data_IF_793947832037
#
_entry.id   IF_793947832037
#
_cell.length_a   1.000
_cell.length_b   1.000
_cell.length_c   1.000
_cell.angle_alpha   90.00
_cell.angle_beta   90.00
_cell.angle_gamma   90.00
#
_symmetry.space_group_name_H-M   'P 1'
#
loop_
_entity.id
_entity.type
_entity.pdbx_description
1 polymer ?
#
# COMPACT_ATOMS: atom_id res chain seq x y z
N UNK A 1 -6.43 53.29 -95.05
CA UNK A 1 -7.26 52.05 -94.30
C UNK A 1 -6.68 50.85 -94.27
N UNK A 2 -5.63 50.35 -95.21
CA UNK A 2 -5.12 49.05 -95.52
C UNK A 2 -4.13 48.47 -94.77
N UNK A 3 -3.34 49.67 -93.52
CA UNK A 3 -2.38 49.01 -92.67
C UNK A 3 -3.07 48.85 -91.50
N UNK A 4 -4.46 49.30 -91.22
CA UNK A 4 -4.82 48.94 -89.91
C UNK A 4 -5.92 47.33 -89.90
N UNK A 5 -6.29 47.54 -91.62
CA UNK A 5 -6.77 46.00 -91.68
C UNK A 5 -5.77 44.90 -91.91
N UNK A 6 -4.48 45.30 -92.55
CA UNK A 6 -4.22 44.14 -92.71
C UNK A 6 -3.08 43.52 -91.75
N UNK A 7 -2.46 44.66 -90.94
CA UNK A 7 -1.25 44.44 -89.55
C UNK A 7 -1.89 44.69 -88.38
N UNK A 8 -2.93 45.42 -88.12
CA UNK A 8 -3.35 45.99 -87.05
C UNK A 8 -3.92 45.25 -86.06
N UNK A 9 -5.57 44.23 -86.84
CA UNK A 9 -6.54 43.76 -86.83
C UNK A 9 -6.00 42.33 -86.18
N UNK A 10 -4.89 41.45 -86.87
CA UNK A 10 -4.75 40.37 -87.13
C UNK A 10 -3.51 40.50 -85.58
N UNK A 11 -2.58 41.42 -85.06
CA UNK A 11 -1.89 41.80 -83.85
C UNK A 11 -3.08 41.44 -82.64
N UNK A 12 -3.66 42.22 -82.56
CA UNK A 12 -4.75 42.22 -81.77
C UNK A 12 -5.19 41.36 -81.35
N UNK A 13 -6.33 40.56 -82.35
CA UNK A 13 -6.87 39.25 -82.14
C UNK A 13 -5.49 38.42 -81.36
N UNK A 14 -4.63 38.27 -82.24
CA UNK A 14 -3.29 37.17 -81.63
C UNK A 14 -3.39 37.54 -80.11
N UNK A 15 -2.98 39.08 -79.85
CA UNK A 15 -2.64 39.41 -78.44
C UNK A 15 -3.91 39.15 -77.41
N UNK A 16 -5.01 39.02 -77.90
CA UNK A 16 -6.66 38.99 -77.36
C UNK A 16 -6.50 37.55 -77.04
N UNK A 17 -6.33 37.09 -77.68
CA UNK A 17 -6.20 35.57 -78.42
C UNK A 17 -5.59 34.75 -77.08
N UNK A 18 -4.12 35.02 -77.30
CA UNK A 18 -3.29 34.86 -76.15
C UNK A 18 -3.33 35.21 -74.71
N UNK A 19 -3.83 36.28 -74.54
CA UNK A 19 -4.49 36.85 -72.88
C UNK A 19 -5.41 36.00 -72.53
N UNK A 20 -6.77 35.55 -73.78
CA UNK A 20 -7.63 34.68 -73.16
C UNK A 20 -6.98 33.07 -72.96
N UNK A 21 -6.26 32.65 -73.41
CA UNK A 21 -5.49 31.39 -73.36
C UNK A 21 -4.67 31.44 -72.36
N UNK A 22 -3.75 32.63 -72.13
CA UNK A 22 -3.22 32.54 -70.34
C UNK A 22 -4.12 32.53 -69.47
N UNK A 23 -5.39 33.11 -69.21
CA UNK A 23 -6.10 33.79 -68.42
C UNK A 23 -6.93 32.25 -68.60
N UNK A 24 -7.20 31.57 -69.36
CA UNK A 24 -8.50 30.39 -69.30
C UNK A 24 -7.06 29.16 -68.70
N UNK A 25 -5.97 28.95 -69.29
CA UNK A 25 -4.95 27.64 -68.94
C UNK A 25 -4.46 27.85 -67.72
N UNK A 26 -3.97 29.63 -67.42
CA UNK A 26 -2.85 29.59 -66.32
C UNK A 26 -3.86 30.35 -65.14
N UNK A 27 -5.14 30.50 -65.17
CA UNK A 27 -5.54 31.18 -64.14
C UNK A 27 -5.08 31.39 -62.95
N UNK A 28 -4.75 31.93 -61.81
CA UNK A 28 -4.58 31.98 -60.34
C UNK A 28 -2.75 31.98 -60.66
N UNK A 29 -2.12 31.68 -61.96
CA UNK A 29 -0.70 31.68 -62.16
C UNK A 29 -0.16 33.11 -62.17
N UNK A 30 1.41 32.63 -61.65
CA UNK A 30 2.61 33.89 -62.03
C UNK A 30 2.44 34.18 -63.75
N UNK A 31 2.25 33.33 -64.59
CA UNK A 31 2.33 33.09 -65.81
C UNK A 31 0.89 33.92 -66.69
N UNK A 32 0.07 34.06 -65.86
CA UNK A 32 -0.68 35.19 -65.76
C UNK A 32 -0.79 36.63 -65.86
N UNK A 33 -0.18 37.11 -65.11
CA UNK A 33 0.44 38.38 -64.48
C UNK A 33 1.79 38.63 -65.18
N UNK A 34 2.82 38.12 -65.59
CA UNK A 34 4.06 38.31 -66.31
C UNK A 34 3.66 37.86 -68.03
N UNK A 35 3.02 37.04 -67.94
CA UNK A 35 2.38 37.03 -69.94
C UNK A 35 1.81 37.87 -70.53
N UNK A 36 0.72 38.28 -68.94
CA UNK A 36 0.02 39.66 -69.71
C UNK A 36 0.98 41.05 -69.66
N UNK A 37 1.54 41.29 -68.73
CA UNK A 37 2.59 42.73 -68.90
C UNK A 37 3.35 42.21 -70.41
N UNK A 38 3.95 40.81 -70.34
CA UNK A 38 5.15 40.26 -71.83
C UNK A 38 3.94 40.39 -72.68
N UNK A 39 2.78 40.26 -73.20
CA UNK A 39 1.64 40.08 -74.02
C UNK A 39 1.64 41.65 -74.62
N UNK A 40 1.35 42.70 -73.01
CA UNK A 40 0.99 43.75 -73.64
C UNK A 40 2.17 44.83 -74.13
N UNK A 41 3.32 44.72 -73.62
CA UNK A 41 4.84 45.01 -74.19
C UNK A 41 5.18 44.39 -75.73
N UNK A 42 4.71 43.32 -76.04
CA UNK A 42 4.79 42.83 -77.36
C UNK A 42 3.75 43.64 -78.17
N UNK A 43 2.16 43.62 -78.01
CA UNK A 43 1.44 44.65 -78.28
C UNK A 43 2.05 46.05 -78.76
N UNK A 44 2.40 46.10 -78.05
CA UNK A 44 3.01 47.92 -78.03
C UNK A 44 4.40 48.06 -78.84
N UNK A 45 4.98 46.94 -78.66
CA UNK A 45 6.36 47.35 -79.48
C UNK A 45 5.85 46.71 -81.16
N UNK A 46 4.87 45.73 -81.21
CA UNK A 46 4.61 45.47 -82.60
C UNK A 46 3.93 46.54 -83.32
N UNK A 47 2.98 47.17 -82.35
CA UNK A 47 1.69 48.64 -83.32
C UNK A 47 2.61 49.80 -83.03
N UNK A 48 3.92 50.13 -82.56
CA UNK A 48 4.95 51.10 -83.11
C UNK A 48 5.70 50.69 -84.03
N UNK A 49 5.88 49.73 -84.43
CA UNK A 49 7.18 49.40 -85.37
C UNK A 49 6.24 49.37 -86.37
N UNK A 50 4.97 48.38 -86.67
CA UNK A 50 4.09 48.59 -87.54
C UNK A 50 3.94 50.26 -88.34
N UNK A 51 3.11 51.11 -87.31
CA UNK A 51 3.26 52.51 -87.49
C UNK A 51 4.15 53.23 -88.08
N UNK A 52 5.42 52.84 -87.50
CA UNK A 52 6.68 53.30 -88.07
C UNK A 52 7.02 52.83 -89.89
N UNK A 53 6.69 51.48 -89.79
CA UNK A 53 6.92 50.83 -91.10
C UNK A 53 6.47 51.94 -92.10
N UNK A 54 4.81 52.18 -92.06
CA UNK A 54 3.62 52.33 -92.44
C UNK A 54 4.13 53.64 -93.16
N UNK A 55 4.08 54.57 -91.81
CA UNK A 55 4.02 56.39 -92.52
C UNK A 55 5.05 56.91 -92.08
N UNK A 56 6.23 55.93 -91.68
CA UNK A 56 7.63 56.73 -91.96
C UNK A 56 8.60 55.70 -92.82
N UNK A 57 8.58 55.35 -94.10
CA UNK A 57 9.68 54.39 -94.57
C UNK A 57 11.09 55.28 -94.59
N UNK A 58 11.48 54.86 -94.06
CA UNK A 58 12.91 55.79 -94.45
C UNK A 58 13.64 56.92 -93.37
N UNK A 59 12.64 56.78 -92.86
CA UNK A 59 13.41 57.84 -92.03
C UNK A 59 14.19 57.52 -90.35
N UNK A 60 15.41 58.07 -90.63
CA UNK A 60 16.65 57.51 -89.71
C UNK A 60 16.35 57.99 -88.73
N UNK A 61 15.86 59.55 -87.61
CA UNK A 61 15.55 59.96 -86.88
C UNK A 61 14.05 59.32 -85.92
N UNK A 62 13.29 59.37 -86.90
CA UNK A 62 11.80 58.47 -86.38
C UNK A 62 12.16 56.78 -85.80
N UNK A 63 12.90 56.37 -86.55
CA UNK A 63 13.45 55.05 -86.09
C UNK A 63 14.22 55.05 -84.61
N UNK A 64 15.00 56.09 -84.60
CA UNK A 64 16.03 55.88 -82.89
C UNK A 64 14.92 56.38 -82.08
N UNK A 65 13.68 56.96 -81.86
CA UNK A 65 12.87 57.85 -81.09
C UNK A 65 11.84 56.41 -80.81
N UNK A 66 11.15 55.65 -81.83
CA UNK A 66 10.28 54.71 -81.56
C UNK A 66 11.34 53.45 -80.79
N UNK A 67 12.88 52.92 -81.51
CA UNK A 67 13.29 51.78 -81.00
C UNK A 67 13.98 52.33 -79.09
N UNK A 68 14.29 53.60 -79.03
CA UNK A 68 14.41 53.39 -77.74
C UNK A 68 12.93 53.94 -76.75
N UNK A 69 11.82 53.98 -77.06
CA UNK A 69 10.45 54.40 -76.56
C UNK A 69 10.23 52.65 -76.36
N UNK A 70 10.44 51.68 -77.14
CA UNK A 70 9.83 50.31 -77.12
C UNK A 70 10.84 50.03 -76.41
N UNK A 71 12.25 49.93 -75.92
CA UNK A 71 13.06 49.50 -75.01
C UNK A 71 13.33 50.29 -73.60
N UNK A 72 12.62 51.28 -73.47
CA UNK A 72 11.82 52.20 -71.93
C UNK A 72 10.92 51.10 -71.59
N UNK A 73 9.80 50.67 -72.72
CA UNK A 73 8.68 50.08 -72.35
C UNK A 73 8.59 49.03 -72.07
N UNK A 74 9.53 48.41 -72.58
CA UNK A 74 10.01 46.97 -72.22
C UNK A 74 10.58 46.62 -70.93
N UNK A 75 11.86 47.45 -70.58
CA UNK A 75 12.55 47.58 -69.08
C UNK A 75 11.19 47.83 -68.36
N UNK A 76 10.55 48.37 -68.62
CA UNK A 76 9.71 49.13 -67.03
C UNK A 76 8.50 48.07 -67.23
N UNK A 77 7.84 47.18 -68.07
CA UNK A 77 7.49 46.33 -68.02
C UNK A 77 8.12 44.78 -67.31
N UNK A 78 9.45 44.67 -67.56
CA UNK A 78 10.14 43.40 -67.09
C UNK A 78 10.23 43.95 -65.44
N UNK A 79 10.68 45.58 -65.43
CA UNK A 79 10.27 45.96 -64.03
C UNK A 79 9.50 45.55 -63.01
N UNK A 80 8.28 45.90 -63.63
CA UNK A 80 7.44 45.33 -62.62
C UNK A 80 6.73 44.30 -62.90
N UNK A 81 6.68 43.71 -63.70
CA UNK A 81 6.93 41.97 -63.58
C UNK A 81 7.62 41.08 -62.64
N UNK A 82 9.01 41.94 -62.16
CA UNK A 82 9.85 41.48 -61.70
C UNK A 82 9.75 41.55 -60.15
N UNK A 83 9.42 43.08 -60.00
CA UNK A 83 8.90 43.53 -58.52
C UNK A 83 7.67 42.64 -57.94
N UNK A 84 6.59 42.04 -58.38
CA UNK A 84 5.12 41.34 -58.50
C UNK A 84 5.62 40.27 -58.30
N UNK A 85 6.49 39.49 -58.89
CA UNK A 85 7.22 38.14 -58.49
C UNK A 85 7.86 37.73 -58.10
N UNK A 86 9.35 38.38 -57.97
CA UNK A 86 10.41 37.97 -57.28
C UNK A 86 10.43 38.31 -55.96
N UNK A 87 9.96 39.79 -56.06
CA UNK A 87 9.93 39.94 -54.18
C UNK A 87 9.14 39.14 -53.50
N UNK A 88 8.20 38.49 -53.62
CA UNK A 88 6.77 37.66 -52.88
C UNK A 88 7.96 36.41 -52.86
N UNK A 89 8.52 36.16 -54.16
CA UNK A 89 9.15 34.58 -53.95
C UNK A 89 10.17 34.85 -52.90
N UNK A 90 11.22 35.75 -52.86
CA UNK A 90 12.40 36.35 -51.96
C UNK A 90 11.74 36.18 -50.19
N UNK A 91 11.04 36.83 -50.14
CA UNK A 91 9.90 36.65 -49.08
C UNK A 91 9.69 35.46 -48.13
N UNK A 92 8.75 34.55 -49.05
CA UNK A 92 8.52 32.92 -49.09
C UNK A 92 10.18 32.48 -48.53
N UNK A 93 10.84 32.54 -49.45
CA UNK A 93 12.10 32.04 -49.23
C UNK A 93 12.77 32.55 -47.78
N UNK A 94 12.61 33.48 -47.87
CA UNK A 94 13.22 33.83 -46.48
C UNK A 94 12.39 33.51 -45.34
N UNK A 95 11.43 33.22 -45.38
CA UNK A 95 10.49 32.72 -44.32
C UNK A 95 10.70 30.98 -44.27
N UNK A 96 10.86 30.37 -45.71
CA UNK A 96 11.16 28.96 -45.24
C UNK A 96 12.69 28.83 -44.61
N UNK A 97 13.72 29.51 -45.27
CA UNK A 97 15.06 29.75 -44.44
C UNK A 97 14.92 29.85 -43.16
N UNK A 98 14.07 30.85 -42.31
CA UNK A 98 14.02 30.77 -40.92
C UNK A 98 13.05 29.66 -40.36
N UNK A 99 12.40 28.77 -41.20
CA UNK A 99 11.81 27.95 -40.15
C UNK A 99 12.86 26.75 -40.52
N UNK A 100 13.83 26.61 -41.40
CA UNK A 100 14.45 25.16 -41.53
C UNK A 100 15.61 26.02 -40.54
N UNK A 101 16.11 26.83 -40.21
CA UNK A 101 16.94 27.40 -39.25
C UNK A 101 16.26 27.56 -37.81
N UNK A 102 15.05 26.65 -37.81
CA UNK A 102 14.12 26.28 -36.28
C UNK A 102 13.41 27.62 -35.86
N UNK A 103 13.58 28.60 -36.48
CA UNK A 103 13.00 30.19 -36.18
C UNK A 103 11.60 30.20 -36.34
N UNK A 104 10.61 29.81 -35.51
CA UNK A 104 9.60 30.06 -35.80
C UNK A 104 8.32 31.33 -35.64
N UNK A 105 9.69 32.53 -34.96
CA UNK A 105 8.61 33.84 -34.41
C UNK A 105 8.15 33.84 -35.36
N UNK A 106 7.12 35.16 -35.23
CA UNK A 106 6.29 35.79 -35.75
C UNK A 106 6.61 36.70 -36.61
N UNK A 107 6.70 36.23 -37.99
CA UNK A 107 7.46 37.16 -39.26
C UNK A 107 6.05 37.98 -39.97
N UNK A 108 6.17 39.16 -39.11
CA UNK A 108 4.86 40.00 -39.97
C UNK A 108 5.69 40.55 -41.66
N UNK A 109 4.56 39.86 -42.05
CA UNK A 109 4.83 40.19 -43.79
C UNK A 109 4.33 41.14 -44.04
N UNK A 110 5.26 42.31 -44.22
CA UNK A 110 4.87 43.53 -44.69
C UNK A 110 3.62 43.47 -46.00
N UNK A 111 3.72 42.74 -46.52
CA UNK A 111 3.01 42.97 -48.11
C UNK A 111 1.54 41.97 -48.39
N UNK A 112 0.65 42.86 -47.45
CA UNK A 112 -0.77 42.40 -48.05
C UNK A 112 -1.20 42.68 -49.16
N UNK A 113 -0.14 42.69 -50.65
CA UNK A 113 -0.71 43.19 -52.09
C UNK A 113 -0.59 41.84 -52.73
N UNK A 114 -0.22 40.46 -52.55
CA UNK A 114 -0.45 39.77 -53.36
C UNK A 114 -1.82 38.80 -52.60
N UNK A 115 -2.90 38.81 -54.07
CA UNK A 115 -3.94 38.00 -53.90
C UNK A 115 -4.01 36.86 -53.14
N UNK A 116 -4.55 36.01 -51.98
CA UNK A 116 -4.68 34.68 -51.75
C UNK A 116 -5.06 33.68 -52.53
N UNK A 117 -5.40 33.67 -53.89
CA UNK A 117 -6.50 32.85 -55.30
C UNK A 117 -5.08 33.21 -56.27
N UNK A 118 -4.06 33.77 -55.90
CA UNK A 118 -2.72 32.92 -56.69
C UNK A 118 -1.72 32.21 -56.40
N UNK A 119 -1.31 31.59 -56.86
CA UNK A 119 0.16 30.37 -57.10
C UNK A 119 1.10 30.95 -55.93
N UNK A 120 1.04 32.59 -55.79
CA UNK A 120 2.24 32.97 -54.72
C UNK A 120 1.47 33.11 -53.69
N UNK A 121 0.43 33.38 -53.37
CA UNK A 121 -0.76 34.00 -52.38
C UNK A 121 -0.67 32.70 -51.47
N UNK A 122 -1.29 31.72 -52.68
CA UNK A 122 -1.45 30.45 -51.80
C UNK A 122 0.20 29.85 -51.24
N UNK A 123 1.00 30.20 -51.83
CA UNK A 123 2.53 29.21 -50.83
C UNK A 123 2.74 29.96 -49.97
N UNK A 124 2.47 31.42 -50.07
CA UNK A 124 2.68 32.58 -48.82
C UNK A 124 1.41 31.75 -47.56
N UNK A 125 0.66 31.37 -47.78
CA UNK A 125 -0.48 31.08 -46.98
C UNK A 125 0.17 29.65 -46.70
N UNK A 126 0.53 28.34 -47.62
CA UNK A 126 0.73 26.97 -46.62
C UNK A 126 1.99 26.78 -46.38
N UNK A 127 2.88 28.03 -46.24
CA UNK A 127 4.17 28.59 -45.59
C UNK A 127 3.75 28.82 -44.13
N UNK A 128 2.57 29.67 -43.89
CA UNK A 128 2.33 30.05 -42.90
C UNK A 128 1.34 28.86 -41.94
N UNK A 129 0.96 28.03 -42.60
CA UNK A 129 0.28 27.10 -42.19
C UNK A 129 1.52 26.40 -41.19
N UNK A 130 2.43 25.57 -42.34
CA UNK A 130 3.35 24.85 -42.21
C UNK A 130 4.14 25.23 -40.40
N UNK A 131 4.54 27.01 -40.65
CA UNK A 131 4.77 27.54 -39.55
C UNK A 131 3.97 27.52 -38.40
N UNK A 132 2.42 27.86 -38.49
CA UNK A 132 1.91 27.75 -36.88
C UNK A 132 1.91 26.38 -36.80
N UNK A 133 1.43 25.20 -37.33
CA UNK A 133 1.63 23.80 -37.05
C UNK A 133 2.75 23.46 -36.48
N UNK A 134 3.98 23.93 -36.69
CA UNK A 134 5.04 23.32 -36.15
C UNK A 134 5.51 24.23 -34.55
N UNK A 135 4.51 25.54 -34.76
CA UNK A 135 4.74 26.57 -33.74
C UNK A 135 3.89 25.47 -32.37
N UNK A 136 2.83 25.48 -32.83
CA UNK A 136 1.95 24.26 -31.93
C UNK A 136 2.25 23.01 -31.59
N UNK A 137 2.94 22.14 -32.26
CA UNK A 137 3.26 21.32 -31.85
C UNK A 137 4.71 20.85 -31.07
N UNK A 138 5.46 22.23 -31.48
CA UNK A 138 7.02 21.95 -30.65
C UNK A 138 6.11 22.75 -29.12
N UNK A 139 4.99 23.98 -29.32
CA UNK A 139 4.98 24.35 -28.14
C UNK A 139 4.14 23.30 -26.78
N UNK A 140 3.08 22.24 -27.48
CA UNK A 140 2.53 21.36 -27.08
C UNK A 140 3.73 20.30 -26.27
N UNK A 141 4.62 19.78 -27.38
CA UNK A 141 5.58 19.21 -26.90
C UNK A 141 6.53 19.65 -25.53
N UNK A 142 6.43 21.53 -25.52
CA UNK A 142 7.89 21.49 -24.47
C UNK A 142 6.67 21.58 -23.15
N UNK A 143 5.52 21.78 -23.33
CA UNK A 143 4.56 21.90 -22.13
C UNK A 143 4.29 20.34 -21.58
N UNK A 144 4.35 19.25 -22.51
CA UNK A 144 4.35 17.74 -22.14
C UNK A 144 5.75 17.64 -21.27
N UNK A 145 6.97 18.10 -21.87
CA UNK A 145 8.18 17.64 -21.35
C UNK A 145 8.34 18.17 -19.80
N UNK A 146 8.23 19.39 -19.63
CA UNK A 146 8.04 19.95 -18.16
C UNK A 146 7.38 19.19 -17.44
N UNK A 147 5.60 18.46 -18.11
CA UNK A 147 4.80 17.68 -17.11
C UNK A 147 6.06 15.69 -17.11
N UNK A 148 6.36 16.17 -17.47
CA UNK A 148 7.27 14.59 -17.33
C UNK A 148 8.56 15.20 -16.82
N UNK A 149 8.86 16.50 -16.91
CA UNK A 149 10.12 16.42 -15.36
C UNK A 149 9.30 16.38 -13.96
N UNK A 150 8.08 17.29 -13.82
CA UNK A 150 7.41 17.04 -12.58
C UNK A 150 7.20 15.63 -12.27
N UNK A 151 6.51 14.76 -13.34
CA UNK A 151 6.21 13.49 -12.90
C UNK A 151 7.36 13.07 -12.81
N UNK A 152 8.74 12.68 -12.99
CA UNK A 152 9.77 12.24 -12.62
C UNK A 152 10.14 12.59 -11.17
N UNK A 153 9.72 13.92 -11.04
CA UNK A 153 10.46 14.19 -9.53
C UNK A 153 9.38 13.95 -8.40
N UNK A 154 7.95 14.03 -8.54
CA UNK A 154 7.06 13.27 -7.77
C UNK A 154 7.07 11.14 -7.77
N UNK A 155 7.55 10.79 -9.18
CA UNK A 155 8.23 9.09 -8.46
C UNK A 155 9.28 9.23 -7.60
N UNK A 156 10.23 9.89 -7.67
CA UNK A 156 11.68 9.89 -7.24
C UNK A 156 11.53 9.92 -5.78
N UNK A 157 10.30 11.57 -5.07
CA UNK A 157 9.60 11.59 -3.98
C UNK A 157 8.75 10.05 -3.70
N UNK A 158 8.05 9.65 -4.21
CA UNK A 158 7.47 8.68 -4.12
C UNK A 158 8.15 7.18 -3.47
N UNK A 159 9.20 7.19 -4.02
CA UNK A 159 10.58 6.23 -4.06
C UNK A 159 11.36 6.31 -2.64
N UNK A 160 11.57 7.41 -2.59
CA UNK A 160 12.10 7.69 -1.48
C UNK A 160 11.40 7.48 0.23
N UNK A 161 9.93 8.03 -0.09
CA UNK A 161 8.39 7.81 0.83
C UNK A 161 8.47 5.92 1.03
N UNK A 162 8.30 4.81 0.31
CA UNK A 162 8.43 4.19 -0.35
C UNK A 162 9.56 3.44 0.38
N UNK A 163 10.82 3.59 0.58
CA UNK A 163 12.46 3.14 1.18
C UNK A 163 11.84 3.45 2.40
N UNK A 164 11.48 4.71 2.85
CA UNK A 164 11.73 5.15 4.39
C UNK A 164 10.60 4.43 5.13
N UNK A 165 9.40 3.77 4.26
CA UNK A 165 8.78 2.80 5.12
C UNK A 165 8.92 1.85 5.25
N UNK A 166 9.37 1.01 4.10
CA UNK A 166 10.08 -0.51 4.12
C UNK A 166 11.15 -0.30 5.25
N UNK A 167 11.86 0.59 5.33
CA UNK A 167 12.97 0.38 6.45
C UNK A 167 12.41 0.42 8.30
N UNK A 168 11.02 1.23 8.12
CA UNK A 168 10.85 0.99 9.31
C UNK A 168 9.43 0.07 9.83
N UNK A 169 9.03 -0.22 8.66
CA UNK A 169 8.39 -1.76 8.60
C UNK A 169 9.18 -2.79 8.92
N UNK A 170 10.88 -3.39 8.28
CA UNK A 170 11.14 -4.05 8.90
C UNK A 170 11.37 -3.81 10.14
N UNK A 171 11.87 -2.80 10.69
CA UNK A 171 12.52 -2.33 12.19
C UNK A 171 11.30 -2.79 13.16
N UNK A 172 9.95 -2.83 12.50
CA UNK A 172 8.66 -3.03 13.35
C UNK A 172 8.75 -4.40 13.32
N UNK A 173 9.04 -5.00 12.31
CA UNK A 173 8.94 -6.27 12.38
C UNK A 173 10.03 -7.04 13.37
N UNK A 174 10.91 -6.60 13.10
CA UNK A 174 12.22 -7.07 14.28
C UNK A 174 12.06 -7.04 15.65
N UNK A 175 11.20 -5.34 15.95
CA UNK A 175 10.69 -5.54 17.57
C UNK A 175 9.62 -6.70 18.04
N UNK A 176 8.71 -6.68 16.71
CA UNK A 176 7.18 -7.69 16.96
C UNK A 176 8.02 -9.63 17.12
N UNK A 177 9.17 -9.58 16.39
CA UNK A 177 9.43 -10.87 16.29
C UNK A 177 10.04 -10.90 17.70
N UNK A 178 10.81 -9.87 18.34
CA UNK A 178 11.44 -9.98 19.93
C UNK A 178 10.41 -10.14 20.91
N UNK A 179 9.02 -9.69 20.35
CA UNK A 179 7.88 -9.93 21.34
C UNK A 179 7.18 -10.61 21.36
N UNK A 180 7.54 -11.73 20.09
CA UNK A 180 6.82 -13.21 19.96
C UNK A 180 8.06 -14.23 20.57
N UNK A 181 9.27 -13.94 20.50
CA UNK A 181 10.01 -14.70 21.11
C UNK A 181 9.53 -15.02 22.33
N UNK A 182 10.08 -13.50 23.41
CA UNK A 182 9.89 -13.59 24.69
C UNK A 182 8.11 -14.04 24.96
N UNK A 183 7.14 -14.10 24.36
CA UNK A 183 5.93 -14.28 24.67
C UNK A 183 5.79 -15.79 24.30
N UNK A 184 6.77 -16.34 23.12
CA UNK A 184 6.86 -18.25 23.12
C UNK A 184 7.72 -18.70 24.55
N UNK A 185 8.71 -17.55 25.31
CA UNK A 185 9.49 -18.48 26.45
C UNK A 185 8.17 -18.53 27.48
N UNK A 186 7.43 -17.56 27.51
CA UNK A 186 6.72 -17.37 28.56
C UNK A 186 5.57 -18.64 28.73
N UNK A 187 4.92 -18.61 27.33
CA UNK A 187 3.88 -19.87 26.84
C UNK A 187 4.42 -21.44 27.37
N UNK A 188 5.82 -21.50 27.26
CA UNK A 188 6.54 -22.44 27.63
C UNK A 188 6.59 -22.59 28.90
N UNK A 189 7.20 -21.73 30.13
CA UNK A 189 7.09 -21.80 31.49
C UNK A 189 5.74 -21.45 32.00
N UNK A 190 4.68 -21.37 31.54
CA UNK A 190 3.12 -21.59 32.08
C UNK A 190 2.95 -22.94 31.86
N UNK A 191 3.52 -23.86 30.67
CA UNK A 191 3.32 -24.73 30.11
C UNK A 191 3.69 -25.62 30.70
N UNK A 192 5.06 -25.54 31.35
CA UNK A 192 5.80 -26.34 32.74
C UNK A 192 5.23 -25.83 33.83
N UNK A 193 4.68 -24.65 34.22
CA UNK A 193 4.45 -24.57 35.34
C UNK A 193 3.05 -25.47 35.88
N UNK A 194 1.85 -25.31 34.51
CA UNK A 194 0.81 -26.28 34.89
C UNK A 194 1.45 -27.88 34.95
N UNK A 195 2.18 -28.28 34.22
CA UNK A 195 2.87 -29.42 34.27
C UNK A 195 3.08 -30.08 35.58
N UNK A 196 3.77 -29.15 36.16
CA UNK A 196 4.42 -29.25 37.28
C UNK A 196 3.14 -28.85 38.65
N UNK A 197 2.40 -27.83 38.75
CA UNK A 197 1.36 -28.04 39.60
C UNK A 197 0.70 -28.95 39.27
N UNK A 198 0.03 -29.71 37.87
CA UNK A 198 -0.92 -30.81 37.97
C UNK A 198 -0.44 -32.03 38.72
N UNK A 199 1.33 -32.26 38.57
CA UNK A 199 1.78 -33.33 39.77
C UNK A 199 1.19 -33.14 41.18
N UNK A 200 1.79 -32.01 41.33
CA UNK A 200 1.37 -31.17 42.79
C UNK A 200 0.25 -32.25 43.40
N UNK A 201 -1.05 -31.88 42.27
CA UNK A 201 -2.24 -31.73 42.62
C UNK A 201 -2.60 -33.17 42.91
N UNK A 202 -1.73 -34.10 41.97
CA UNK A 202 -2.00 -35.76 41.73
C UNK A 202 -1.62 -35.91 43.11
N UNK A 203 -0.49 -36.01 43.85
CA UNK A 203 0.11 -36.61 45.02
C UNK A 203 -0.21 -35.54 46.21
N UNK A 204 -0.89 -34.49 46.01
CA UNK A 204 -1.95 -34.11 47.18
C UNK A 204 -3.02 -34.89 47.34
N UNK A 205 -3.62 -35.41 46.64
CA UNK A 205 -4.84 -36.12 46.29
C UNK A 205 -4.52 -37.35 47.09
N UNK A 206 -3.35 -38.47 46.49
CA UNK A 206 -2.93 -39.45 46.87
C UNK A 206 -3.22 -39.18 48.49
N UNK A 207 -2.06 -38.32 48.72
CA UNK A 207 -1.51 -38.03 50.34
C UNK A 207 -3.02 -37.66 50.97
N UNK A 208 -4.11 -36.84 50.65
CA UNK A 208 -5.37 -37.12 51.13
C UNK A 208 -5.76 -38.19 51.49
N UNK A 209 -6.21 -39.42 50.63
CA UNK A 209 -6.67 -40.07 50.58
C UNK A 209 -5.64 -41.00 51.60
N UNK A 210 -4.61 -40.85 51.80
CA UNK A 210 -3.89 -41.66 52.68
C UNK A 210 -4.16 -41.68 54.03
N UNK A 211 -4.42 -40.17 54.37
CA UNK A 211 -5.75 -39.85 55.90
C UNK A 211 -6.32 -40.07 55.59
N UNK A 212 -7.60 -40.08 54.90
CA UNK A 212 -8.81 -40.23 55.19
C UNK A 212 -8.92 -42.20 55.48
N UNK A 213 -8.10 -42.32 54.56
CA UNK A 213 -7.93 -44.08 55.38
C UNK A 213 -7.42 -44.02 56.84
N UNK A 214 -6.74 -43.57 57.07
CA UNK A 214 -6.32 -43.75 58.24
C UNK A 214 -6.91 -43.40 59.49
N UNK A 215 -8.06 -42.01 58.88
CA UNK A 215 -9.09 -41.20 59.98
C UNK A 215 -10.58 -42.09 60.03
N UNK A 216 -10.74 -43.25 59.16
CA UNK A 216 -10.96 -44.49 59.07
C UNK A 216 -10.88 -45.52 60.33
N UNK A 217 -9.96 -45.77 59.83
CA UNK A 217 -8.96 -46.89 60.89
C UNK A 217 -8.82 -46.52 62.51
N UNK A 218 -8.87 -45.25 62.55
CA UNK A 218 -8.92 -44.30 64.05
C UNK A 218 -10.35 -44.71 64.94
N UNK A 219 -11.27 -44.46 63.82
CA UNK A 219 -12.39 -44.41 64.30
C UNK A 219 -12.86 -46.03 64.52
N UNK A 220 -12.55 -46.82 63.92
CA UNK A 220 -12.51 -48.48 64.35
C UNK A 220 -12.13 -48.77 65.48
N UNK A 221 -11.12 -48.36 65.45
CA UNK A 221 -10.43 -48.76 67.19
C UNK A 221 -10.59 -48.19 67.94
N UNK A 222 -11.14 -46.62 67.98
CA UNK A 222 -11.85 -45.59 68.94
C UNK A 222 -13.13 -46.66 69.09
N UNK A 223 -13.55 -47.37 68.44
CA UNK A 223 -14.94 -48.11 69.07
C UNK A 223 -14.54 -48.99 69.79
N UNK A 224 -13.86 -49.78 68.79
CA UNK A 224 -13.48 -51.07 69.82
C UNK A 224 -12.99 -50.76 71.49
N UNK A 225 -12.54 -49.56 71.32
CA UNK A 225 -12.35 -49.32 72.82
C UNK A 225 -13.05 -48.66 73.42
N UNK A 226 -13.98 -48.40 73.20
CA UNK A 226 -15.71 -48.24 73.49
C UNK A 226 -16.32 -49.04 73.78
N UNK A 227 -16.48 -50.22 73.13
CA UNK A 227 -16.94 -51.71 73.14
C UNK A 227 -16.25 -51.83 74.40
N UNK A 228 -14.81 -52.47 74.47
CA UNK A 228 -13.88 -53.02 75.64
C UNK A 228 -14.31 -52.29 77.02
N UNK A 229 -14.06 -50.81 77.18
CA UNK A 229 -14.91 -50.33 78.35
C UNK A 229 -15.92 -50.43 78.86
N UNK A 230 -16.82 -50.03 78.08
CA UNK A 230 -18.50 -50.94 78.20
C UNK A 230 -18.69 -51.77 79.03
N UNK A 231 -17.37 -53.18 78.49
CA UNK A 231 -17.36 -54.21 79.46
C UNK A 231 -16.60 -54.06 80.91
N UNK A 232 -15.48 -53.47 80.76
CA UNK A 232 -14.86 -53.01 82.20
C UNK A 232 -15.94 -52.45 83.00
N UNK A 233 -16.86 -51.07 82.60
CA UNK A 233 -17.75 -50.48 82.98
C UNK A 233 -19.13 -51.55 83.97
N UNK A 234 -19.11 -52.43 83.16
CA UNK A 234 -20.33 -53.44 83.15
C UNK A 234 -19.49 -54.27 84.55
N UNK A 235 -18.51 -54.68 84.46
CA UNK A 235 -17.41 -55.88 85.30
C UNK A 235 -17.03 -55.03 86.64
N UNK A 236 -17.03 -53.66 86.79
CA UNK A 236 -17.48 -52.48 87.80
C UNK A 236 -18.75 -52.79 88.83
N UNK A 237 -19.65 -52.53 87.88
CA UNK A 237 -20.79 -52.29 88.16
C UNK A 237 -20.91 -54.01 89.16
N UNK A 238 -20.76 -55.02 88.13
CA UNK A 238 -21.35 -56.14 89.21
C UNK A 238 -20.45 -56.38 90.54
N UNK A 239 -18.93 -55.99 90.27
CA UNK A 239 -17.94 -56.03 91.36
C UNK A 239 -18.00 -55.08 92.35
N UNK A 240 -19.11 -53.69 92.33
CA UNK A 240 -19.52 -53.21 93.47
C UNK A 240 -20.91 -53.77 94.23
N UNK A 241 -21.67 -54.35 92.85
CA UNK A 241 -22.77 -55.05 94.10
C UNK A 241 -22.02 -56.72 94.72
N UNK A 242 -21.28 -56.88 94.48
CA UNK A 242 -20.80 -58.43 94.98
C UNK A 242 -20.14 -57.68 96.32
N UNK A 243 -19.27 -56.46 96.06
CA UNK A 243 -19.26 -56.38 97.58
C UNK A 243 -19.91 -55.24 98.38
N UNK A 244 -20.96 -55.19 97.82
CA UNK A 244 -21.73 -54.73 98.27
C UNK A 244 -22.87 -55.66 99.48
N UNK A 245 -22.72 -56.73 98.68
CA UNK A 245 -23.35 -58.19 99.15
C UNK A 245 -22.92 -58.64 100.19
N UNK A 246 -21.13 -58.94 100.32
CA UNK A 246 -20.11 -59.21 100.77
C UNK A 246 -20.21 -58.15 102.46
N UNK A 247 -20.77 -57.05 102.02
CA UNK A 247 -20.31 -55.85 103.48
C UNK A 247 -21.94 -56.11 104.11
N UNK A 248 -22.76 -56.54 103.51
CA UNK A 248 -24.16 -56.88 104.33
C UNK A 248 -24.16 -58.18 105.21
N UNK A 249 -23.34 -59.77 104.06
CA UNK A 249 -23.26 -60.40 105.31
C UNK A 249 -22.00 -60.51 106.18
N UNK A 250 -21.13 -59.61 105.82
CA UNK A 250 -19.82 -59.42 107.17
C UNK A 250 -20.80 -58.82 108.03
N UNK A 251 -21.60 -58.00 107.77
CA UNK A 251 -22.64 -56.85 109.23
C UNK A 251 -23.28 -57.78 109.95
N UNK A 252 -24.37 -58.63 108.95
CA UNK A 252 -25.03 -59.82 109.62
C UNK A 252 -24.33 -60.96 110.26
N UNK A 253 -22.84 -61.28 109.73
CA UNK A 253 -22.15 -62.27 110.93
C UNK A 253 -21.35 -61.50 112.25
N UNK A 254 -21.67 -60.62 112.82
CA UNK A 254 -21.14 -59.52 113.61
C UNK A 254 -19.86 -59.29 114.08
N UNK A 255 -19.11 -60.00 115.09
CA UNK A 255 -17.93 -59.97 115.75
C UNK A 255 -16.86 -60.25 114.71
N UNK A 256 -17.28 -61.41 114.03
CA UNK A 256 -16.40 -62.90 113.49
C UNK A 256 -16.53 -62.04 111.51
N UNK A 257 -17.10 -61.29 111.10
CA UNK A 257 -17.02 -60.48 110.36
C UNK A 257 -16.06 -59.55 110.09
N UNK A 258 -16.03 -58.96 111.17
CA UNK A 258 -15.11 -57.82 111.05
C UNK A 258 -14.28 -57.12 109.97
N UNK A 259 -13.28 -58.26 109.77
CA UNK A 259 -12.57 -58.02 108.80
C UNK A 259 -12.94 -58.19 107.54
N UNK A 260 -13.72 -58.82 107.09
CA UNK A 260 -14.53 -59.04 105.69
C UNK A 260 -15.11 -57.93 105.51
N UNK A 261 -15.91 -56.75 106.44
CA UNK A 261 -16.91 -55.92 106.09
C UNK A 261 -15.42 -54.83 105.63
N UNK A 262 -14.17 -54.79 106.23
CA UNK A 262 -13.31 -53.55 105.76
C UNK A 262 -12.66 -54.22 104.27
N UNK A 263 -12.79 -55.46 103.76
CA UNK A 263 -12.06 -55.43 102.66
C UNK A 263 -13.21 -55.81 101.75
N UNK A 264 -14.52 -55.52 102.05
CA UNK A 264 -15.23 -55.88 101.20
C UNK A 264 -15.73 -54.23 100.64
N UNK A 265 -15.61 -53.03 101.55
CA UNK A 265 -15.74 -52.08 101.84
C UNK A 265 -14.67 -51.25 100.80
N UNK A 266 -13.48 -51.78 100.63
CA UNK A 266 -12.13 -51.62 100.02
C UNK A 266 -12.47 -51.96 98.52
N UNK A 267 -12.57 -53.08 98.07
CA UNK A 267 -13.18 -53.31 97.42
C UNK A 267 -14.51 -52.56 96.32
N UNK A 268 -15.73 -52.52 97.18
CA UNK A 268 -16.14 -51.67 97.05
C UNK A 268 -15.76 -50.08 96.42
N UNK A 269 -15.04 -49.71 96.57
CA UNK A 269 -14.09 -48.30 96.79
C UNK A 269 -13.42 -48.67 95.30
N UNK A 270 -12.63 -49.70 95.35
CA UNK A 270 -12.11 -49.67 94.29
C UNK A 270 -12.90 -50.12 92.72
N UNK A 271 -13.83 -50.68 93.01
CA UNK A 271 -14.89 -50.76 92.00
C UNK A 271 -15.45 -49.49 91.38
N UNK A 272 -15.94 -48.72 92.62
CA UNK A 272 -16.51 -47.38 91.94
C UNK A 272 -15.44 -46.46 91.39
N UNK A 273 -14.02 -46.58 91.89
CA UNK A 273 -13.12 -45.58 91.25
C UNK A 273 -12.57 -46.43 89.88
N UNK A 274 -12.96 -47.88 89.92
CA UNK A 274 -12.59 -48.31 88.19
C UNK A 274 -13.80 -47.83 87.53
N UNK A 275 -15.17 -47.63 87.84
CA UNK A 275 -16.47 -46.92 86.72
C UNK A 275 -16.02 -46.03 86.63
N UNK A 276 -15.88 -44.89 87.67
CA UNK A 276 -15.35 -43.44 86.78
C UNK A 276 -14.37 -43.50 85.80
N UNK A 277 -13.25 -44.47 86.03
CA UNK A 277 -11.93 -43.81 85.74
C UNK A 277 -13.04 -44.36 83.73
N UNK A 278 -13.68 -45.42 83.78
CA UNK A 278 -14.22 -46.15 82.68
C UNK A 278 -14.87 -45.27 82.05
N UNK A 279 -15.84 -44.58 82.75
CA UNK A 279 -17.09 -43.36 82.46
C UNK A 279 -15.92 -41.98 81.74
N UNK A 280 -14.48 -41.72 82.34
CA UNK A 280 -14.08 -40.90 81.74
C UNK A 280 -13.39 -41.09 80.60
N UNK A 281 -13.14 -42.41 80.43
CA UNK A 281 -12.45 -43.21 78.97
C UNK A 281 -13.62 -42.94 78.16
N UNK A 282 -14.80 -43.48 78.36
CA UNK A 282 -15.98 -43.00 77.39
C UNK A 282 -16.21 -42.17 77.06
N UNK A 283 -16.22 -41.14 77.78
CA UNK A 283 -16.49 -40.09 77.56
C UNK A 283 -15.08 -39.37 76.32
N UNK A 284 -13.86 -39.40 76.68
CA UNK A 284 -12.64 -39.32 75.67
C UNK A 284 -12.81 -40.24 74.64
N UNK A 285 -13.17 -41.43 74.83
CA UNK A 285 -13.73 -42.13 73.13
C UNK A 285 -14.64 -41.43 72.17
N UNK A 286 -15.98 -41.05 73.10
CA UNK A 286 -16.94 -40.47 72.35
C UNK A 286 -16.22 -38.95 71.67
N UNK A 287 -15.73 -38.25 72.36
CA UNK A 287 -15.06 -36.82 71.77
C UNK A 287 -13.76 -37.22 70.52
N UNK A 288 -13.58 -38.05 70.73
CA UNK A 288 -12.33 -39.13 69.58
C UNK A 288 -13.14 -39.06 68.38
N UNK A 289 -14.02 -39.94 68.59
CA UNK A 289 -15.48 -40.39 67.54
C UNK A 289 -15.16 -39.10 66.76
N UNK A 290 -15.95 -38.20 67.98
CA UNK A 290 -16.71 -37.13 67.07
C UNK A 290 -15.32 -36.08 66.07
N UNK A 291 -14.24 -36.13 66.87
CA UNK A 291 -13.18 -35.21 66.16
C UNK A 291 -12.73 -36.32 64.50
N UNK A 292 -12.97 -37.90 64.78
CA UNK A 292 -12.24 -38.19 63.56
C UNK A 292 -13.38 -38.07 62.29
N UNK A 293 -14.93 -37.96 62.79
CA UNK A 293 -15.77 -38.00 61.98
C UNK A 293 -16.06 -37.19 61.21
N UNK A 294 -15.30 -35.43 62.01
CA UNK A 294 -15.04 -34.31 61.28
C UNK A 294 -13.88 -34.52 60.55
N UNK A 295 -13.25 -34.85 60.91
CA UNK A 295 -11.61 -35.14 59.98
C UNK A 295 -11.75 -35.80 58.33
N UNK A 296 -13.06 -36.98 58.57
CA UNK A 296 -13.31 -37.87 57.60
C UNK A 296 -14.14 -37.27 56.41
N UNK A 297 -14.91 -36.49 57.21
CA UNK A 297 -15.84 -34.86 56.79
C UNK A 297 -15.22 -34.62 55.43
N UNK A 298 -13.85 -33.26 56.54
CA UNK A 298 -13.05 -32.82 56.11
C UNK A 298 -12.68 -33.21 54.79
N UNK A 299 -11.95 -34.50 55.00
CA UNK A 299 -11.13 -34.70 53.64
C UNK A 299 -12.07 -35.06 52.76
N UNK A 300 -13.32 -35.64 52.68
CA UNK A 300 -14.61 -35.94 51.47
C UNK A 300 -14.27 -34.74 50.93
N UNK A 301 -14.13 -33.39 51.69
CA UNK A 301 -14.57 -32.43 50.92
C UNK A 301 -13.79 -31.69 50.12
N UNK A 302 -12.66 -32.15 50.89
CA UNK A 302 -11.19 -31.46 49.64
C UNK A 302 -10.99 -32.20 49.00
N UNK A 303 -10.89 -33.64 48.65
CA UNK A 303 -10.39 -34.63 47.30
C UNK A 303 -11.25 -33.99 46.60
N UNK A 304 -11.88 -33.36 45.86
CA UNK A 304 -13.19 -33.05 44.82
C UNK A 304 -12.70 -32.11 44.58
N UNK A 305 -12.13 -30.83 45.82
CA UNK A 305 -11.48 -29.77 44.85
C UNK A 305 -9.89 -29.52 44.47
N UNK A 306 -8.90 -30.58 45.16
CA UNK A 306 -8.34 -30.58 44.36
C UNK A 306 -7.89 -31.94 42.83
N UNK A 307 -8.94 -32.40 42.93
CA UNK A 307 -9.40 -32.98 41.15
C UNK A 307 -9.67 -32.13 40.30
N UNK A 308 -10.48 -31.02 40.88
CA UNK A 308 -11.18 -29.87 39.98
C UNK A 308 -10.09 -28.92 39.91
N UNK A 309 -9.00 -28.77 40.82
CA UNK A 309 -7.65 -27.99 40.71
C UNK A 309 -7.05 -28.83 39.67
N UNK A 310 -6.76 -29.70 39.56
CA UNK A 310 -5.96 -30.74 38.80
C UNK A 310 -6.55 -30.47 36.77
N UNK A 311 -7.76 -30.57 36.70
CA UNK A 311 -8.88 -30.57 35.84
C UNK A 311 -8.39 -28.90 35.40
N UNK A 312 -8.35 -27.85 36.19
CA UNK A 312 -8.11 -26.50 35.65
C UNK A 312 -6.45 -26.39 35.33
N UNK A 313 -5.82 -26.70 36.11
CA UNK A 313 -4.45 -26.57 35.90
C UNK A 313 -3.97 -27.76 34.03
N UNK A 314 -5.16 -28.51 33.94
CA UNK A 314 -5.14 -29.25 32.70
C UNK A 314 -5.79 -28.42 31.05
N UNK A 315 -6.74 -27.57 31.80
CA UNK A 315 -6.72 -26.79 30.74
C UNK A 315 -6.24 -25.51 31.01
N UNK A 316 -5.19 -25.39 31.59
CA UNK A 316 -4.22 -24.29 31.19
C UNK A 316 -2.71 -24.80 30.29
N UNK A 317 -2.46 -26.09 30.59
CA UNK A 317 -1.43 -26.61 29.82
C UNK A 317 -1.97 -27.17 28.50
N UNK A 318 -3.10 -27.23 28.00
CA UNK A 318 -3.96 -27.34 27.03
C UNK A 318 -3.99 -26.10 26.37
N UNK A 319 -4.29 -24.82 26.66
CA UNK A 319 -4.13 -23.58 25.94
C UNK A 319 -3.11 -23.34 25.58
N UNK A 320 -2.12 -23.35 26.88
CA UNK A 320 -0.68 -22.68 26.58
C UNK A 320 0.07 -23.68 25.29
N UNK A 321 -0.26 -25.23 25.35
CA UNK A 321 0.28 -26.11 23.86
C UNK A 321 -0.59 -25.39 22.69
N UNK A 322 -1.81 -25.00 22.51
CA UNK A 322 -2.56 -23.83 21.86
C UNK A 322 -2.14 -22.42 21.26
N UNK A 323 -1.59 -21.72 22.41
CA UNK A 323 -0.73 -20.38 22.32
C UNK A 323 0.32 -20.77 21.40
N UNK A 324 0.99 -21.71 21.77
CA UNK A 324 3.08 -22.15 21.33
C UNK A 324 2.24 -22.24 19.85
N UNK A 325 1.63 -22.75 19.28
CA UNK A 325 1.37 -23.29 17.93
C UNK A 325 0.66 -21.91 17.27
N UNK A 326 -0.30 -20.98 17.77
CA UNK A 326 -0.53 -19.52 17.32
C UNK A 326 0.93 -18.84 17.29
N UNK A 327 1.57 -18.70 18.48
CA UNK A 327 2.54 -17.74 18.37
C UNK A 327 3.82 -18.08 17.58
N UNK A 328 3.58 -19.51 16.82
CA UNK A 328 4.49 -20.07 15.75
C UNK A 328 3.81 -19.83 14.33
N UNK A 329 2.50 -19.20 14.21
CA UNK A 329 1.80 -19.12 12.91
C UNK A 329 1.74 -17.49 12.90
N UNK A 330 1.87 -16.41 14.32
CA UNK A 330 2.67 -15.04 14.17
C UNK A 330 3.71 -15.05 13.56
N UNK A 331 5.16 -15.51 14.09
CA UNK A 331 6.01 -15.68 13.47
C UNK A 331 6.14 -15.21 11.85
N UNK A 332 5.89 -16.63 11.57
CA UNK A 332 5.56 -16.62 10.23
C UNK A 332 4.82 -15.83 9.10
N UNK A 333 4.43 -15.07 9.95
CA UNK A 333 3.51 -13.80 9.23
C UNK A 333 4.39 -12.46 9.58
N UNK A 334 4.79 -12.74 11.00
CA UNK A 334 6.10 -11.74 10.75
C UNK A 334 6.86 -11.73 9.69
N UNK A 335 7.98 -13.22 9.26
CA UNK A 335 8.66 -13.17 8.23
C UNK A 335 7.85 -12.83 6.69
N UNK A 336 6.79 -13.11 6.32
CA UNK A 336 6.34 -12.15 5.44
C UNK A 336 6.25 -10.70 5.46
N UNK A 337 6.23 -10.32 6.80
CA UNK A 337 6.01 -8.22 6.39
C UNK A 337 7.66 -8.14 6.54
N UNK A 338 8.53 -8.77 6.50
CA UNK A 338 10.26 -8.69 6.57
C UNK A 338 10.12 -8.62 4.82
N UNK A 339 10.09 -10.01 4.33
CA UNK A 339 9.45 -10.18 2.66
C UNK A 339 8.49 -9.33 1.76
N UNK A 340 7.77 -8.95 2.21
CA UNK A 340 7.26 -7.51 2.06
C UNK A 340 8.09 -6.47 2.22
N UNK A 341 8.08 -5.89 3.47
CA UNK A 341 9.21 -4.78 3.40
C UNK A 341 10.05 -4.95 2.50
N UNK A 342 11.58 -5.83 2.13
CA UNK A 342 12.28 -5.71 1.20
C UNK A 342 12.00 -6.02 -0.11
N UNK A 343 10.54 -6.42 -0.71
CA UNK A 343 10.29 -6.15 -1.63
C UNK A 343 9.64 -4.56 -2.10
N UNK A 344 9.26 -3.97 -1.46
CA UNK A 344 9.34 -2.73 -1.13
C UNK A 344 10.40 -1.68 -1.12
N UNK A 345 11.46 -2.06 -0.84
CA UNK A 345 12.96 -1.46 -0.86
C UNK A 345 13.50 -1.55 -2.11
N UNK A 346 13.51 -3.10 -2.55
CA UNK A 346 13.98 -3.12 -4.18
C UNK A 346 13.09 -1.93 -5.32
N UNK A 347 11.47 -2.42 -5.22
CA UNK A 347 10.34 -1.65 -6.26
C UNK A 347 11.11 -0.01 -5.73
N UNK A 348 10.94 0.40 -4.51
CA UNK A 348 11.67 1.91 -4.38
C UNK A 348 12.73 2.03 -5.20
N UNK A 349 14.22 1.36 -5.33
CA UNK A 349 15.14 1.71 -5.63
C UNK A 349 14.81 1.10 -7.37
N UNK A 350 14.04 0.71 -7.95
CA UNK A 350 13.19 0.40 -8.93
C UNK A 350 12.70 1.77 -9.64
N UNK A 351 11.92 1.77 -8.88
CA UNK A 351 11.30 3.47 -9.12
C UNK A 351 12.12 5.10 -9.07
N UNK A 352 13.20 4.45 -8.30
CA UNK A 352 14.01 5.73 -8.45
C UNK A 352 14.50 5.91 -9.62
N UNK A 353 15.57 4.80 -9.95
CA UNK A 353 15.81 4.65 -11.52
C UNK A 353 15.10 4.91 -12.57
N UNK A 354 13.65 4.76 -12.73
CA UNK A 354 12.58 4.81 -13.39
C UNK A 354 12.81 6.19 -13.59
N UNK A 355 12.49 7.41 -12.23
CA UNK A 355 12.31 8.26 -12.26
C UNK A 355 13.35 9.07 -12.62
N UNK A 356 15.06 8.86 -12.70
CA UNK A 356 15.89 9.23 -13.21
C UNK A 356 15.95 9.35 -14.80
N UNK A 357 15.83 7.82 -14.93
CA UNK A 357 15.58 8.22 -16.79
C UNK A 357 14.46 9.01 -17.63
N UNK A 358 13.49 8.79 -16.62
CA UNK A 358 11.99 9.74 -17.01
C UNK A 358 13.01 11.54 -17.00
N UNK A 359 13.42 12.04 -16.07
CA UNK A 359 14.15 13.29 -16.08
C UNK A 359 15.61 13.40 -17.30
N UNK A 360 15.89 12.37 -17.37
CA UNK A 360 17.08 12.35 -18.53
C UNK A 360 16.07 12.69 -20.06
N UNK A 361 15.36 11.46 -19.94
CA UNK A 361 14.34 11.74 -21.25
C UNK A 361 13.82 13.00 -21.77
N UNK A 362 13.60 13.56 -20.40
CA UNK A 362 12.46 15.38 -20.54
C UNK A 362 14.01 15.71 -20.58
N UNK A 363 15.09 15.72 -20.49
CA UNK A 363 16.07 16.70 -20.49
C UNK A 363 16.38 16.61 -21.62
N UNK A 364 16.80 15.68 -22.39
CA UNK A 364 17.02 15.02 -24.08
C UNK A 364 16.04 16.01 -25.01
N UNK A 365 14.59 15.51 -24.41
CA UNK A 365 13.51 16.25 -25.50
C UNK A 365 13.52 17.90 -25.18
N UNK A 366 14.29 18.42 -23.89
CA UNK A 366 14.16 20.00 -24.09
C UNK A 366 15.09 20.19 -24.81
N UNK A 367 16.36 19.49 -24.78
CA UNK A 367 17.55 20.21 -25.75
C UNK A 367 17.04 19.98 -27.22
N UNK A 368 16.58 18.71 -27.74
CA UNK A 368 16.19 18.97 -28.84
C UNK A 368 15.19 19.70 -29.39
N UNK A 369 13.70 20.39 -28.51
CA UNK A 369 12.91 21.16 -28.73
C UNK A 369 14.03 22.82 -28.57
N UNK A 370 14.74 22.95 -28.18
CA UNK A 370 15.53 24.33 -28.00
C UNK A 370 16.07 24.64 -28.92
N UNK A 371 16.24 23.69 -30.09
CA UNK A 371 16.72 24.46 -31.60
C UNK A 371 15.80 25.51 -32.20
N UNK A 372 14.48 24.82 -31.73
CA UNK A 372 13.22 25.98 -32.37
C UNK A 372 13.06 27.18 -31.34
N UNK A 373 12.95 28.09 -31.86
CA UNK A 373 12.44 29.14 -31.28
C UNK A 373 11.40 29.56 -31.76
N UNK A 374 10.52 30.21 -30.33
CA UNK A 374 8.95 30.02 -30.54
C UNK A 374 8.54 31.71 -30.38
#
# INVERSE_FOLDING_TARGET
MDFIISNLLPIIAAVIAAALIFRYKFKGSVFVRVGLWWLASLLFVMLTMGFRYTYYPGNGTVKLIVTTMNIVASVVCFYYGSINVVRPIKEVLAMLERIAKGNLEEAHLKHSYVREDTDIGKLVGFTREIRESLQNVVSQLTSEVELLGETGLALEKASEQISTGASRQAANAEEVSASVEEMTSNIEQNSNSAHQANLIALDAAEAIHKVGRSSDETLESVRDIEAKISIINNIAFQTNILALNAAVEAARAGEYGRGFSVVATEVRKLAEHSKTAADEIVTLASKSVEVSKLSSEMVAQVIPQIEKNAQIVQEIYAASSEQSSEAHQIDKSIQQLTDVAQHNANSSEEMSSSANELNMLAGRIRELVSFFKL
#
